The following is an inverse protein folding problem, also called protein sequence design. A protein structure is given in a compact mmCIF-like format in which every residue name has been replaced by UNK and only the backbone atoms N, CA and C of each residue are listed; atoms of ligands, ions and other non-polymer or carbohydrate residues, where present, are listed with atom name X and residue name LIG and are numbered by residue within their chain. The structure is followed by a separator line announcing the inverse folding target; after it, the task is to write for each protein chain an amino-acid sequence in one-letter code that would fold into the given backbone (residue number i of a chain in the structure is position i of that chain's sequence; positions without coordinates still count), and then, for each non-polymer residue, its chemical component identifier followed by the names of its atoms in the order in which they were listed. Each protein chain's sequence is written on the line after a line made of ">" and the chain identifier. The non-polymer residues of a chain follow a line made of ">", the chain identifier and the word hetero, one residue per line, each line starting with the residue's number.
data_IF_399148536294
#
_entry.id   IF_399148536294
#
_cell.length_a   1.000
_cell.length_b   1.000
_cell.length_c   1.000
_cell.angle_alpha   90.00
_cell.angle_beta   90.00
_cell.angle_gamma   90.00
#
_symmetry.space_group_name_H-M   'P 1'
#
loop_
_entity.id
_entity.type
_entity.pdbx_description
1 polymer ?
#
# COMPACT_ATOMS: atom_id res chain seq x y z
N UNK A 1 7.47 3.45 22.01
CA UNK A 1 8.43 2.80 21.15
C UNK A 1 9.51 4.01 19.99
N UNK A 2 10.62 3.36 19.93
CA UNK A 2 11.57 4.15 19.27
C UNK A 2 11.86 3.10 17.94
N UNK A 3 11.39 3.64 16.67
CA UNK A 3 11.74 2.90 15.40
C UNK A 3 12.70 3.48 14.48
N UNK A 4 13.73 3.03 14.84
CA UNK A 4 15.28 3.10 14.21
C UNK A 4 15.33 2.43 13.11
N UNK A 5 15.91 2.69 11.94
CA UNK A 5 15.83 1.60 10.74
C UNK A 5 17.45 1.38 10.70
N UNK A 6 17.65 0.13 10.70
CA UNK A 6 19.36 -0.06 10.55
C UNK A 6 18.87 -0.82 8.99
N UNK A 7 19.23 -0.41 8.28
CA UNK A 7 19.42 -0.75 7.20
C UNK A 7 20.79 -1.78 7.00
N UNK A 8 20.13 -3.46 6.69
CA UNK A 8 21.14 -4.10 6.51
C UNK A 8 21.27 -4.57 5.50
N UNK A 9 22.62 -5.42 5.44
CA UNK A 9 22.60 -6.06 4.24
C UNK A 9 21.71 -7.35 4.06
N UNK A 10 20.54 -7.63 3.10
CA UNK A 10 20.08 -8.49 2.90
C UNK A 10 20.15 -9.70 3.17
N UNK A 11 20.13 -10.54 4.01
CA UNK A 11 19.87 -12.07 4.40
C UNK A 11 19.19 -12.68 3.17
N UNK A 12 19.58 -13.54 2.87
CA UNK A 12 19.13 -14.59 1.78
C UNK A 12 17.24 -15.05 2.04
N UNK A 13 17.08 -14.30 3.71
CA UNK A 13 15.35 -14.59 3.40
C UNK A 13 15.06 -12.87 3.23
N UNK A 14 15.55 -11.88 3.34
CA UNK A 14 15.14 -10.55 2.94
C UNK A 14 15.38 -10.88 1.09
N UNK A 15 16.58 -11.03 1.14
CA UNK A 15 16.24 -11.11 -0.66
C UNK A 15 15.08 -12.15 -1.50
N UNK A 16 14.85 -13.40 -0.30
CA UNK A 16 13.78 -13.97 -1.53
C UNK A 16 12.55 -13.27 -1.41
N UNK A 17 12.09 -13.15 -0.58
CA UNK A 17 10.78 -12.34 0.39
C UNK A 17 10.65 -10.77 -0.09
N UNK A 18 11.56 -9.94 -0.18
CA UNK A 18 11.19 -8.89 -0.82
C UNK A 18 11.75 -8.97 -2.31
N UNK A 19 12.71 -9.50 -2.71
CA UNK A 19 13.04 -9.25 -4.30
C UNK A 19 12.52 -10.56 -5.54
N UNK A 20 12.78 -11.38 -4.93
CA UNK A 20 12.19 -12.89 -5.63
C UNK A 20 10.56 -12.94 -6.05
N UNK A 21 9.83 -12.86 -4.08
CA UNK A 21 8.44 -13.00 -3.68
C UNK A 21 7.83 -11.94 -4.86
N UNK A 22 7.99 -10.88 -4.79
CA UNK A 22 6.79 -10.30 -6.16
C UNK A 22 7.31 -10.11 -7.19
N UNK A 23 8.01 -10.82 -7.83
CA UNK A 23 8.23 -11.10 -9.21
C UNK A 23 6.86 -11.20 -10.01
N UNK A 24 7.18 -10.69 -10.63
CA UNK A 24 6.18 -11.29 -12.19
C UNK A 24 7.00 -11.76 -13.04
N UNK A 25 6.06 -13.29 -13.25
CA UNK A 25 7.14 -13.50 -14.72
C UNK A 25 6.68 -13.34 -16.35
N UNK A 26 7.57 -13.75 -17.16
CA UNK A 26 7.34 -13.52 -18.56
C UNK A 26 5.91 -14.06 -18.77
N UNK A 27 5.30 -13.15 -19.63
CA UNK A 27 3.66 -13.69 -19.73
C UNK A 27 2.98 -13.49 -19.09
N UNK A 28 2.90 -13.44 -17.46
CA UNK A 28 2.02 -13.45 -16.70
C UNK A 28 1.51 -12.45 -16.27
N UNK A 29 0.28 -12.29 -16.45
CA UNK A 29 -0.66 -11.09 -16.19
C UNK A 29 -0.92 -10.54 -14.93
N UNK A 30 -1.07 -9.36 -14.39
CA UNK A 30 -1.36 -8.90 -13.24
C UNK A 30 -2.14 -9.76 -12.08
N UNK A 31 -3.39 -10.32 -12.82
CA UNK A 31 -4.18 -11.28 -12.10
C UNK A 31 -3.40 -12.45 -12.04
N UNK A 32 -3.04 -13.36 -12.93
CA UNK A 32 -1.91 -14.34 -12.29
C UNK A 32 -1.09 -14.31 -11.88
N UNK A 33 -0.43 -13.38 -11.43
CA UNK A 33 0.91 -13.38 -11.35
C UNK A 33 0.29 -12.92 -9.02
N UNK A 34 -0.73 -12.16 -9.27
CA UNK A 34 -1.39 -12.18 -7.86
C UNK A 34 -2.41 -13.27 -7.24
N UNK A 35 -3.17 -13.76 -7.98
CA UNK A 35 -3.43 -15.69 -8.10
C UNK A 35 -2.16 -16.12 -7.35
N UNK A 36 -1.22 -16.46 -8.17
CA UNK A 36 0.19 -17.18 -7.58
C UNK A 36 0.49 -16.77 -6.58
N UNK A 37 0.82 -15.68 -6.18
CA UNK A 37 1.23 -15.54 -4.48
C UNK A 37 0.69 -15.37 -3.64
N UNK A 38 -0.74 -15.57 -4.06
CA UNK A 38 -2.11 -15.31 -2.82
C UNK A 38 -2.05 -15.78 -1.64
N UNK A 39 -1.84 -17.32 -1.71
CA UNK A 39 -1.71 -18.04 -0.34
C UNK A 39 -0.53 -17.51 0.28
N UNK A 40 0.57 -17.66 0.00
CA UNK A 40 1.59 -17.05 0.62
C UNK A 40 1.55 -16.24 1.40
N UNK A 41 1.27 -14.86 0.55
CA UNK A 41 1.16 -13.85 0.63
C UNK A 41 0.14 -13.83 2.12
N UNK A 42 -1.30 -14.33 2.07
CA UNK A 42 -2.08 -14.49 3.24
C UNK A 42 -1.03 -14.98 4.54
N UNK A 43 -0.50 -16.32 4.26
CA UNK A 43 0.54 -16.69 4.84
C UNK A 43 1.46 -15.84 6.18
N UNK A 44 1.49 -15.01 5.12
CA UNK A 44 3.32 -13.76 5.29
C UNK A 44 2.87 -12.72 6.21
N UNK A 45 1.51 -11.98 6.33
CA UNK A 45 0.62 -10.76 6.66
C UNK A 45 0.04 -11.77 7.86
N UNK A 46 -0.14 -13.09 8.31
CA UNK A 46 -0.85 -13.39 9.38
C UNK A 46 -0.16 -13.88 10.05
N UNK A 47 1.03 -14.22 9.53
CA UNK A 47 2.27 -14.65 10.61
C UNK A 47 3.30 -13.17 10.91
N UNK A 48 2.69 -11.93 10.70
CA UNK A 48 3.66 -10.66 10.71
C UNK A 48 5.01 -10.85 10.16
N UNK A 49 5.13 -11.71 8.79
CA UNK A 49 6.62 -12.14 8.56
C UNK A 49 6.75 -11.05 7.37
N UNK A 50 6.44 -9.80 7.11
CA UNK A 50 6.80 -9.06 6.33
C UNK A 50 7.74 -8.17 6.97
N UNK A 51 8.66 -7.05 6.05
CA UNK A 51 9.16 -6.33 6.20
C UNK A 51 7.82 -4.78 6.68
N UNK A 52 8.40 -4.08 7.65
CA UNK A 52 8.02 -2.46 7.21
C UNK A 52 7.66 -2.00 6.15
N UNK A 53 8.36 -2.43 5.20
CA UNK A 53 8.68 -1.36 3.87
C UNK A 53 7.26 -2.08 3.16
N UNK A 54 6.57 -3.42 3.31
CA UNK A 54 5.71 -4.33 2.92
C UNK A 54 4.46 -4.32 3.85
N UNK A 55 4.53 -4.03 4.69
CA UNK A 55 3.41 -4.23 5.72
C UNK A 55 1.96 -3.84 4.99
N UNK A 56 1.95 -2.92 4.23
CA UNK A 56 0.65 -2.05 3.72
C UNK A 56 0.18 -2.12 2.76
N UNK A 57 1.11 -2.65 1.75
CA UNK A 57 0.91 -2.95 0.35
C UNK A 57 2.20 -3.79 -0.42
N UNK A 58 1.72 -4.64 -1.49
CA UNK A 58 2.70 -5.41 -2.12
C UNK A 58 3.42 -4.65 -3.39
N UNK A 59 4.74 -3.93 -3.54
CA UNK A 59 4.14 -3.72 -5.39
C UNK A 59 5.33 -5.08 -5.44
N UNK A 60 4.99 -5.05 -7.15
CA UNK A 60 5.28 -6.17 -7.77
C UNK A 60 6.68 -5.39 -8.51
N UNK A 61 7.20 -6.80 -9.10
CA UNK A 61 8.95 -6.54 -9.25
C UNK A 61 8.87 -7.41 -11.02
N UNK A 62 9.83 -6.82 -11.98
CA UNK A 62 10.07 -7.70 -13.01
C UNK A 62 11.76 -7.77 -12.93
N UNK A 63 11.80 -9.08 -13.10
CA UNK A 63 13.50 -9.07 -13.77
C UNK A 63 13.59 -8.52 -14.84
N UNK A 64 15.37 -7.92 -14.87
CA UNK A 64 15.73 -6.96 -15.94
C UNK A 64 16.73 -6.84 -16.14
N UNK A 65 17.59 -7.25 -17.42
CA UNK A 65 18.90 -7.38 -17.40
C UNK A 65 19.68 -5.46 -17.58
N UNK A 66 20.30 -5.27 -16.80
CA UNK A 66 20.85 -4.07 -16.76
C UNK A 66 21.95 -3.91 -17.89
N UNK A 67 22.19 -3.14 -18.43
CA UNK A 67 23.16 -3.40 -19.18
C UNK A 67 24.67 -3.20 -18.61
N UNK A 68 25.78 -3.60 -18.61
CA UNK A 68 26.99 -3.94 -17.98
C UNK A 68 27.41 -4.52 -16.74
N UNK A 69 25.65 -5.29 -16.17
CA UNK A 69 26.31 -6.19 -15.25
C UNK A 69 25.75 -7.40 -15.70
N UNK A 70 26.35 -8.98 -15.39
CA UNK A 70 26.25 -9.74 -15.51
C UNK A 70 24.83 -10.63 -14.80
N UNK A 71 24.16 -9.91 -13.83
CA UNK A 71 23.19 -10.66 -13.14
C UNK A 71 22.00 -10.03 -13.40
N UNK A 72 20.58 -10.06 -13.22
CA UNK A 72 19.33 -9.32 -13.46
C UNK A 72 19.31 -9.05 -12.32
N UNK A 73 18.75 -8.22 -12.58
CA UNK A 73 17.81 -7.42 -11.08
C UNK A 73 16.45 -6.96 -11.21
N UNK A 74 16.03 -7.25 -9.88
CA UNK A 74 14.24 -7.39 -9.34
C UNK A 74 13.71 -5.94 -9.75
N UNK A 75 13.59 -4.99 -10.69
CA UNK A 75 13.23 -3.94 -10.64
C UNK A 75 11.84 -3.69 -10.03
N UNK A 76 11.46 -2.76 -9.37
CA UNK A 76 9.73 -2.83 -9.11
C UNK A 76 9.25 -1.92 -10.26
N UNK A 77 7.99 -2.30 -10.61
CA UNK A 77 7.06 -2.08 -11.86
C UNK A 77 5.61 -1.44 -11.16
N UNK A 78 4.90 -1.38 -11.69
CA UNK A 78 3.91 0.07 -11.58
C UNK A 78 2.55 -0.74 -10.98
N UNK A 79 2.82 -1.83 -10.25
CA UNK A 79 1.51 -2.30 -9.85
C UNK A 79 1.50 -3.09 -8.45
N UNK A 80 1.02 -2.70 -7.89
CA UNK A 80 0.72 -3.09 -6.32
C UNK A 80 -0.51 -4.11 -6.23
N UNK A 81 -0.42 -4.57 -4.80
CA UNK A 81 -1.42 -4.79 -4.21
C UNK A 81 -1.33 -4.38 -3.08
N UNK A 82 -2.79 -3.79 -2.40
CA UNK A 82 -3.30 -3.14 -1.53
C UNK A 82 -3.62 -4.27 -0.45
N UNK A 83 -2.88 -4.23 0.54
CA UNK A 83 -4.04 -4.82 1.75
C UNK A 83 -4.80 -4.83 2.37
N UNK A 84 -5.25 -3.73 2.30
CA UNK A 84 -6.46 -3.35 2.71
C UNK A 84 -7.80 -3.54 2.18
N UNK A 85 -7.39 -3.63 0.75
CA UNK A 85 -8.50 -4.15 0.10
C UNK A 85 -8.44 -5.25 -0.39
N UNK A 86 -7.53 -5.85 -0.74
CA UNK A 86 -7.37 -6.64 -1.72
C UNK A 86 -7.14 -6.69 -3.08
N UNK A 87 -7.21 -5.34 -3.53
CA UNK A 87 -6.53 -5.19 -4.88
C UNK A 87 -6.08 -4.84 -5.21
N UNK A 88 -5.67 -5.10 -6.68
CA UNK A 88 -4.23 -4.34 -7.87
C UNK A 88 -4.67 -3.65 -7.73
N UNK A 89 -3.56 -2.43 -7.40
CA UNK A 89 -3.40 -1.19 -7.78
C UNK A 89 -2.65 -0.68 -9.23
N UNK A 90 -2.70 -0.19 -9.86
CA UNK A 90 -2.05 0.31 -11.14
C UNK A 90 -1.15 1.94 -10.68
N UNK A 91 0.08 1.62 -10.13
CA UNK A 91 0.77 3.18 -10.15
C UNK A 91 1.55 3.55 -11.66
N UNK A 92 1.54 5.00 -11.42
CA UNK A 92 2.29 5.26 -12.86
C UNK A 92 3.81 5.30 -12.72
N UNK A 93 4.21 4.75 -13.99
CA UNK A 93 5.56 5.05 -14.34
C UNK A 93 6.27 6.44 -14.55
N UNK A 94 6.60 6.94 -13.57
CA UNK A 94 7.95 7.86 -13.82
C UNK A 94 8.99 7.66 -13.30
N UNK A 95 10.43 7.22 -13.67
CA UNK A 95 11.68 6.72 -13.15
C UNK A 95 11.58 8.21 -12.24
N UNK A 96 12.32 7.02 -11.50
CA UNK A 96 13.48 8.03 -9.86
C UNK A 96 12.77 8.09 -8.61
N UNK A 97 13.14 7.11 -8.00
CA UNK A 97 13.04 7.04 -6.32
C UNK A 97 11.63 6.30 -5.81
N UNK A 98 12.44 5.69 -4.60
CA UNK A 98 11.35 5.18 -4.17
C UNK A 98 9.62 5.99 -3.40
N UNK A 99 9.97 7.35 -3.16
CA UNK A 99 8.92 8.26 -2.95
C UNK A 99 7.74 8.36 -3.45
N UNK A 100 7.57 8.59 -4.92
CA UNK A 100 6.80 8.46 -5.78
C UNK A 100 5.94 7.20 -5.85
N UNK A 101 5.86 6.37 -5.21
CA UNK A 101 5.08 4.89 -5.25
C UNK A 101 3.86 4.90 -3.74
N UNK A 102 4.96 5.76 -3.33
CA UNK A 102 3.54 6.08 -2.42
C UNK A 102 2.53 7.07 -2.56
N UNK A 103 2.77 7.70 -3.44
CA UNK A 103 1.20 8.51 -3.93
C UNK A 103 0.24 7.88 -4.27
N UNK A 104 1.23 7.46 -5.57
CA UNK A 104 -0.30 6.37 -5.94
C UNK A 104 -0.96 5.37 -5.27
N UNK A 105 -0.49 5.01 -4.19
CA UNK A 105 -0.96 3.86 -3.13
C UNK A 105 -1.68 4.87 -1.86
N UNK A 106 -1.25 5.93 -1.83
CA UNK A 106 -1.88 7.16 -0.80
C UNK A 106 -3.33 7.71 -1.42
N UNK A 107 -3.46 8.14 -3.35
CA UNK A 107 -4.52 8.45 -3.74
C UNK A 107 -5.45 6.99 -3.72
N UNK A 108 -4.84 5.72 -3.92
CA UNK A 108 -6.09 4.69 -3.63
C UNK A 108 -6.44 4.56 -2.43
N UNK A 109 -5.73 5.17 -0.99
CA UNK A 109 -6.63 4.52 -0.12
C UNK A 109 -7.57 5.82 0.13
N UNK A 110 -7.21 7.38 -0.51
CA UNK A 110 -8.20 8.20 -0.57
C UNK A 110 -9.36 8.32 -1.15
N UNK A 111 -9.50 7.28 -2.26
CA UNK A 111 -10.24 7.22 -3.40
C UNK A 111 -11.28 6.04 -3.39
N UNK A 112 -10.54 4.92 -3.78
CA UNK A 112 -10.98 3.87 -3.94
C UNK A 112 -11.22 2.29 -3.24
N UNK A 113 -10.21 2.67 -1.92
CA UNK A 113 -9.32 1.38 -1.12
C UNK A 113 -11.52 1.26 -0.38
N UNK A 114 -11.34 -0.22 -0.13
CA UNK A 114 -12.40 -0.15 0.30
C UNK A 114 -12.11 -0.94 1.83
N UNK A 115 -11.49 -0.85 2.28
CA UNK A 115 -10.79 -1.85 3.63
C UNK A 115 -10.11 -0.26 4.50
N UNK A 116 -9.50 -0.54 5.76
CA UNK A 116 -9.03 0.55 6.70
C UNK A 116 -7.34 -0.25 7.38
N UNK A 117 -6.81 -1.20 6.53
CA UNK A 117 -5.84 -2.01 7.27
C UNK A 117 -4.53 -1.01 6.85
N UNK A 118 -4.74 -0.64 6.25
CA UNK A 118 -3.43 0.68 6.26
C UNK A 118 -3.00 1.41 7.13
N UNK A 119 -4.12 1.80 8.06
CA UNK A 119 -4.10 2.85 9.50
C UNK A 119 -3.79 1.87 10.02
N UNK A 120 -2.61 2.28 10.69
CA UNK A 120 -1.73 1.48 12.09
C UNK A 120 -2.14 1.83 13.34
N UNK A 121 -3.39 2.91 13.55
CA UNK A 121 -3.71 3.79 14.41
C UNK A 121 -5.27 3.71 14.72
N UNK A 122 -5.98 3.79 15.96
CA UNK A 122 -7.60 3.71 16.07
C UNK A 122 -7.57 5.06 16.43
N UNK A 123 -9.48 5.30 16.66
CA UNK A 123 -9.62 6.77 16.99
C UNK A 123 -8.92 6.99 17.94
N UNK A 124 -8.98 6.37 18.81
CA UNK A 124 -8.57 6.96 20.23
C UNK A 124 -7.24 7.12 20.19
N UNK A 125 -6.25 6.64 19.61
CA UNK A 125 -5.09 6.90 19.54
C UNK A 125 -4.64 8.03 18.39
N UNK A 126 -5.29 8.13 17.39
CA UNK A 126 -5.45 9.36 16.71
C UNK A 126 -5.94 10.33 17.57
N UNK A 127 -6.91 10.66 17.78
CA UNK A 127 -6.97 12.02 19.12
C UNK A 127 -5.94 12.09 20.20
N UNK A 128 -5.55 11.14 20.64
CA UNK A 128 -3.99 11.49 21.43
C UNK A 128 -2.97 11.71 21.19
N UNK A 129 -2.77 11.46 19.77
CA UNK A 129 -1.89 11.92 19.13
C UNK A 129 -1.81 13.04 18.26
N UNK A 130 -2.78 13.81 17.73
CA UNK A 130 -3.56 14.97 17.30
C UNK A 130 -3.54 16.27 18.36
N UNK A 131 -3.58 15.84 19.67
CA UNK A 131 -3.95 16.97 20.92
C UNK A 131 -1.97 17.27 21.28
N UNK A 132 -0.69 16.72 20.83
CA UNK A 132 0.33 16.75 21.13
C UNK A 132 1.23 17.44 19.83
N UNK A 133 2.04 18.80 20.38
CA UNK A 133 2.40 19.63 19.99
C UNK A 133 2.91 18.79 18.30
N UNK A 134 3.18 19.58 17.20
CA UNK A 134 3.94 18.91 16.52
C UNK A 134 5.06 18.69 16.23
N UNK A 135 6.07 19.74 16.91
CA UNK A 135 7.33 19.17 16.85
C UNK A 135 7.55 18.21 17.95
N UNK A 136 6.98 17.79 18.86
CA UNK A 136 7.21 16.45 19.77
C UNK A 136 7.11 15.11 18.60
N UNK A 137 6.17 15.17 17.79
CA UNK A 137 6.10 14.23 16.67
C UNK A 137 7.14 13.78 15.82
N UNK A 138 7.52 12.47 16.20
CA UNK A 138 8.47 12.03 14.91
C UNK A 138 8.01 11.87 13.57
N UNK A 139 8.77 11.30 12.45
CA UNK A 139 8.00 11.00 11.37
C UNK A 139 7.22 10.15 11.20
N UNK A 140 7.26 8.86 11.73
CA UNK A 140 6.32 7.97 11.77
C UNK A 140 5.27 7.96 12.10
N UNK A 141 5.00 9.20 13.51
CA UNK A 141 3.96 9.58 14.29
C UNK A 141 3.01 10.12 13.10
N UNK A 142 3.71 11.46 12.64
CA UNK A 142 3.06 12.27 11.40
C UNK A 142 2.66 11.75 10.64
N UNK A 143 3.18 10.26 9.74
CA UNK A 143 2.80 8.90 8.57
C UNK A 143 1.61 8.61 9.17
N UNK A 144 1.47 8.15 10.74
CA UNK A 144 0.24 8.05 11.47
C UNK A 144 -0.56 8.20 11.62
N UNK A 145 -1.11 9.60 11.61
CA UNK A 145 -1.86 10.62 11.49
C UNK A 145 -2.65 10.79 10.12
N UNK A 146 -1.50 11.15 9.02
CA UNK A 146 -1.85 12.06 7.75
C UNK A 146 -2.95 10.08 7.15
N UNK A 147 -1.68 8.85 7.35
CA UNK A 147 -2.97 7.93 7.00
C UNK A 147 -4.43 7.46 7.00
N UNK A 148 -4.46 8.27 8.87
CA UNK A 148 -5.63 8.28 9.26
C UNK A 148 -6.72 9.39 8.71
N UNK A 149 -5.85 10.27 8.08
CA UNK A 149 -7.14 11.24 7.84
C UNK A 149 -7.60 11.12 6.34
N UNK A 150 -6.24 10.41 5.33
CA UNK A 150 -6.83 9.91 4.34
C UNK A 150 -8.16 8.80 4.29
N UNK A 151 -7.77 7.71 5.31
CA UNK A 151 -9.07 7.35 5.59
C UNK A 151 -10.37 7.41 6.21
N UNK A 152 -10.26 8.69 6.88
CA UNK A 152 -11.55 9.82 7.31
C UNK A 152 -11.99 10.45 5.56
N UNK A 153 -11.06 11.08 5.01
CA UNK A 153 -11.66 11.85 3.76
C UNK A 153 -11.97 10.55 2.98
N UNK A 154 -11.75 9.47 2.55
CA UNK A 154 -12.25 8.20 2.01
C UNK A 154 -14.04 8.12 2.42
N UNK A 155 -13.99 8.08 3.88
CA UNK A 155 -15.20 7.89 4.61
C UNK A 155 -16.55 9.13 3.94
N UNK A 156 -15.72 9.70 4.30
CA UNK A 156 -16.43 11.31 3.85
C UNK A 156 -17.03 11.37 2.38
N UNK A 157 -15.92 10.78 1.58
CA UNK A 157 -16.46 10.74 -0.08
C UNK A 157 -17.19 9.58 -0.59
N UNK A 158 -17.04 8.55 0.06
CA UNK A 158 -18.37 6.94 -0.01
C UNK A 158 -19.78 7.55 0.51
N UNK A 159 -19.48 8.43 1.82
CA UNK A 159 -20.83 9.14 2.23
C UNK A 159 -21.01 9.80 1.06
N UNK A 160 -21.15 11.04 0.53
CA UNK A 160 -21.30 11.94 -0.22
C UNK A 160 -21.68 11.06 -1.16
N UNK A 161 -20.78 10.15 -2.30
CA UNK A 161 -21.31 9.64 -3.06
C UNK A 161 -22.76 9.01 -2.76
N UNK A 162 -22.91 8.05 -1.82
CA UNK A 162 -24.09 7.12 -1.34
C UNK A 162 -25.18 8.34 -1.58
N UNK A 163 -24.94 9.54 -0.80
CA UNK A 163 -26.13 10.35 -0.52
C UNK A 163 -26.30 10.77 -1.85
N UNK A 164 -25.49 11.31 -3.01
CA UNK A 164 -25.89 11.78 -3.94
C UNK A 164 -26.57 11.10 -5.19
N UNK A 165 -26.10 9.46 -4.84
CA UNK A 165 -27.01 8.07 -5.62
C UNK A 165 -28.28 8.30 -5.12
N UNK A 166 -28.30 7.86 -3.52
CA UNK A 166 -29.75 8.04 -3.45
C UNK A 166 -31.30 8.86 -3.29
N UNK A 167 -30.53 10.37 -3.60
CA UNK A 167 -31.28 11.52 -4.39
C UNK A 167 -31.56 11.15 -5.27
N UNK A 168 -30.29 10.75 -6.42
CA UNK A 168 -31.11 10.48 -7.81
C UNK A 168 -31.82 9.57 -7.71
N UNK A 169 -32.32 8.41 -7.22
CA UNK A 169 -32.92 7.44 -6.90
C UNK A 169 -34.04 7.57 -6.72
N UNK A 170 -34.26 8.63 -5.62
CA UNK A 170 -35.85 9.15 -5.27
C UNK A 170 -36.56 9.65 -6.38
N UNK A 171 -35.43 10.60 -6.76
CA UNK A 171 -36.07 12.04 -8.16
C UNK A 171 -36.61 10.54 -9.22
N UNK A 172 -36.32 9.33 -9.42
CA UNK A 172 -36.81 8.69 -10.75
C UNK A 172 -37.96 7.93 -10.16
N UNK A 173 -37.73 7.32 -8.63
CA UNK A 173 -39.19 6.62 -8.04
C UNK A 173 -40.46 7.50 -7.79
N UNK A 174 -40.59 9.04 -7.82
CA UNK A 174 -41.61 9.64 -7.71
C UNK A 174 -41.87 10.22 -8.81
N UNK A 175 -42.00 9.34 -9.99
CA UNK A 175 -42.52 9.35 -11.21
C UNK A 175 -43.97 8.50 -11.07
#
# INVERSE_FOLDING_TARGET
>A
MVYTDNCPVLNNIEWRDNCQFPVIRDGETPSNWKNRIWNQLVNDRNNNKLTDYNKRYLIARKMESTEGFSYRMAVKVNIAICYSCDQLVYVDKKVGYELYHNYKMEEHWLTNCTGNRHCDICFKEYMELKQKPEVESNIYTRLAIYRYELRIENLINRVKHIRETAKKIRACTTI
#
